data_IF_858663781911
#
_entry.id   IF_858663781911
#
_cell.length_a   1.000
_cell.length_b   1.000
_cell.length_c   1.000
_cell.angle_alpha   90.00
_cell.angle_beta   90.00
_cell.angle_gamma   90.00
#
_symmetry.space_group_name_H-M   'P 1'
#
loop_
_entity.id
_entity.type
_entity.pdbx_description
1 polymer ?
#
# COMPACT_ATOMS: atom_id res chain seq x y z
N UNK A 1 10.55 19.72 1.16
CA UNK A 1 9.62 19.06 1.65
C UNK A 1 9.31 17.20 1.74
N UNK A 2 9.92 16.62 0.60
CA UNK A 2 10.03 15.22 0.93
C UNK A 2 10.96 14.61 1.66
N UNK A 3 12.28 14.86 2.11
CA UNK A 3 13.13 14.64 2.92
C UNK A 3 12.96 15.19 4.20
N UNK A 4 12.17 16.58 3.75
CA UNK A 4 11.98 17.20 5.64
C UNK A 4 11.21 16.94 6.59
N UNK A 5 9.82 16.28 5.34
CA UNK A 5 8.55 16.26 5.97
C UNK A 5 8.46 14.64 5.96
N UNK A 6 8.64 14.31 4.98
CA UNK A 6 8.36 12.42 4.60
C UNK A 6 9.45 11.97 5.11
N UNK A 7 10.42 12.31 5.32
CA UNK A 7 11.71 11.28 5.42
C UNK A 7 11.90 10.34 4.40
N UNK A 8 11.74 11.00 3.07
CA UNK A 8 12.06 10.18 1.96
C UNK A 8 13.46 10.90 1.90
N UNK A 9 14.17 9.77 1.26
CA UNK A 9 15.76 10.01 1.06
C UNK A 9 16.00 11.01 -0.27
N UNK A 10 16.94 11.54 -0.66
CA UNK A 10 16.88 12.46 -1.69
C UNK A 10 17.48 11.84 -2.91
N UNK A 11 17.59 10.95 -2.90
CA UNK A 11 17.81 9.68 -3.96
C UNK A 11 16.96 9.30 -4.67
N UNK A 12 15.62 9.34 -3.67
CA UNK A 12 14.21 8.95 -4.42
C UNK A 12 13.81 10.16 -5.40
N UNK A 13 13.64 10.92 -4.66
CA UNK A 13 13.08 12.48 -5.37
C UNK A 13 13.07 12.40 -6.72
N UNK A 14 13.78 12.34 -7.41
CA UNK A 14 14.51 12.28 -9.08
C UNK A 14 12.81 11.13 -9.12
N UNK A 15 12.90 9.60 -8.82
CA UNK A 15 12.10 8.91 -9.35
C UNK A 15 10.33 9.27 -9.05
N UNK A 16 10.16 9.98 -8.03
CA UNK A 16 9.05 10.79 -7.57
C UNK A 16 8.69 11.94 -8.27
N UNK A 17 9.67 12.43 -8.64
CA UNK A 17 9.52 13.79 -9.68
C UNK A 17 8.97 13.43 -11.29
N UNK A 18 10.29 12.51 -11.53
CA UNK A 18 10.15 12.42 -12.71
C UNK A 18 8.86 11.13 -13.05
N UNK A 19 8.00 11.05 -12.49
CA UNK A 19 6.78 9.54 -12.11
C UNK A 19 5.98 10.33 -13.63
N UNK A 20 5.59 9.78 -14.32
CA UNK A 20 4.73 10.15 -15.72
C UNK A 20 3.47 9.22 -15.57
N UNK A 21 2.79 8.70 -15.05
CA UNK A 21 1.92 7.74 -14.47
C UNK A 21 1.59 8.94 -13.19
N UNK A 22 0.10 9.42 -13.71
CA UNK A 22 -0.87 10.28 -13.25
C UNK A 22 -2.25 9.47 -12.26
N UNK A 23 -2.30 7.88 -12.36
CA UNK A 23 -3.15 7.60 -11.58
C UNK A 23 -2.34 6.82 -10.10
N UNK A 24 -3.34 7.42 -9.13
CA UNK A 24 -2.87 7.29 -7.99
C UNK A 24 -2.37 6.20 -7.19
N UNK A 25 -2.45 5.02 -7.88
CA UNK A 25 -1.50 3.41 -7.82
C UNK A 25 -2.05 2.74 -8.70
N UNK A 26 -1.46 1.75 -9.38
CA UNK A 26 -1.86 0.44 -9.82
C UNK A 26 -2.40 -0.68 -9.18
N UNK A 27 -2.30 -0.59 -7.42
CA UNK A 27 -3.18 -1.65 -6.45
C UNK A 27 -2.72 -1.17 -5.13
N UNK A 28 -3.56 -0.60 -4.77
CA UNK A 28 -3.35 0.23 -2.96
C UNK A 28 -4.54 -0.45 -2.36
N UNK A 29 -4.13 -0.37 -1.01
CA UNK A 29 -5.16 -1.09 0.16
C UNK A 29 -5.18 0.09 1.14
N UNK A 30 -5.97 0.22 1.50
CA UNK A 30 -6.46 1.32 2.36
C UNK A 30 -7.15 0.46 3.69
N UNK A 31 -6.72 0.27 4.94
CA UNK A 31 -6.66 -0.06 5.86
C UNK A 31 -7.75 0.70 6.97
N UNK A 32 -8.82 0.17 6.88
CA UNK A 32 -9.99 0.60 7.87
C UNK A 32 -10.12 -0.19 9.40
N UNK A 33 -11.02 0.47 10.34
CA UNK A 33 -11.47 0.33 11.42
C UNK A 33 -12.94 0.28 11.74
N UNK A 34 -13.73 -0.46 12.37
CA UNK A 34 -14.77 0.44 13.26
C UNK A 34 -14.64 0.57 14.58
N UNK A 35 -14.83 1.90 15.25
CA UNK A 35 -14.48 2.12 16.75
C UNK A 35 -15.77 1.52 17.61
N UNK A 36 -15.87 1.57 18.76
CA UNK A 36 -17.19 1.32 19.39
C UNK A 36 -18.68 1.98 19.10
N UNK A 37 -18.51 3.04 18.84
CA UNK A 37 -19.50 4.01 18.74
C UNK A 37 -19.75 3.45 17.19
N UNK A 38 -19.16 2.45 16.20
CA UNK A 38 -20.05 2.09 14.70
C UNK A 38 -19.07 3.23 13.94
N UNK A 39 -18.12 3.65 14.07
CA UNK A 39 -17.70 5.00 13.15
C UNK A 39 -16.56 4.60 12.83
N UNK A 40 -16.34 4.34 11.19
CA UNK A 40 -15.25 4.12 10.60
C UNK A 40 -14.35 5.06 10.32
N UNK A 41 -12.60 4.13 10.43
CA UNK A 41 -11.63 4.90 10.63
C UNK A 41 -10.62 4.82 9.98
N UNK A 42 -9.89 5.11 9.27
CA UNK A 42 -8.99 5.33 8.60
C UNK A 42 -7.19 5.00 9.21
N UNK A 43 -6.58 4.26 9.28
CA UNK A 43 -5.61 3.49 9.78
C UNK A 43 -4.22 3.85 9.03
N UNK A 44 -4.08 3.27 8.01
CA UNK A 44 -3.22 3.40 7.36
C UNK A 44 -3.66 3.49 5.57
N UNK A 45 -2.78 3.68 4.66
CA UNK A 45 -2.74 3.07 3.16
C UNK A 45 -1.25 2.66 2.78
N UNK A 46 -1.75 1.15 2.84
CA UNK A 46 -0.57 0.45 1.81
C UNK A 46 -0.63 0.14 0.18
N UNK A 47 -0.10 1.76 -0.11
CA UNK A 47 0.00 1.69 -1.64
C UNK A 47 1.23 1.35 -2.48
N UNK A 48 1.85 0.70 -1.54
CA UNK A 48 3.59 0.09 -2.45
C UNK A 48 2.86 -1.75 -2.56
N UNK A 49 2.52 -2.34 -1.56
CA UNK A 49 2.79 -3.91 -1.31
C UNK A 49 2.13 -4.25 -1.20
N UNK A 50 0.18 -3.98 -1.53
CA UNK A 50 -0.74 -4.51 -0.44
C UNK A 50 -0.94 -5.88 -0.70
N UNK A 51 -0.56 -6.74 0.38
CA UNK A 51 -1.39 -8.23 0.45
C UNK A 51 -2.62 -8.55 0.56
N UNK A 52 -2.75 -9.88 0.41
CA UNK A 52 -4.44 -10.21 0.93
C UNK A 52 -5.18 -10.23 -1.00
N UNK A 53 -4.71 -10.49 -2.15
CA UNK A 53 -5.00 -10.15 -3.63
C UNK A 53 -5.83 -11.53 -3.63
N UNK A 54 -4.64 -12.72 -2.85
CA UNK A 54 -5.32 -14.03 -3.33
C UNK A 54 -6.45 -14.28 -2.37
N UNK A 55 -6.25 -14.12 -1.45
CA UNK A 55 -7.38 -14.30 -0.48
C UNK A 55 -8.88 -13.79 -1.23
N UNK A 56 -9.09 -12.60 -1.79
CA UNK A 56 -9.73 -11.49 -1.90
C UNK A 56 -10.46 -12.31 -2.96
N UNK A 57 -9.86 -12.96 -4.29
CA UNK A 57 -9.80 -12.91 -5.56
C UNK A 57 -10.69 -14.59 -5.46
N UNK A 58 -9.51 -15.30 -4.56
CA UNK A 58 -9.37 -16.28 -5.23
C UNK A 58 -10.51 -17.56 -3.54
N UNK A 59 -10.12 -17.53 -2.51
CA UNK A 59 -10.37 -18.21 -1.35
C UNK A 59 -12.33 -17.33 -0.71
N UNK A 60 -11.75 -16.01 -1.57
CA UNK A 60 -13.58 -15.60 -0.92
C UNK A 60 -14.44 -16.49 -1.81
N UNK A 61 -13.97 -16.08 -3.07
CA UNK A 61 -15.04 -17.41 -4.16
C UNK A 61 -15.54 -18.35 -3.93
N UNK A 62 -14.25 -19.12 -3.63
CA UNK A 62 -14.40 -20.41 -3.17
C UNK A 62 -15.42 -21.06 -1.92
N UNK A 63 -15.03 -20.26 -1.25
CA UNK A 63 -15.98 -20.27 0.18
C UNK A 63 -17.58 -19.95 0.36
N UNK A 64 -17.94 -18.67 -0.78
CA UNK A 64 -18.81 -18.28 -1.22
C UNK A 64 -19.21 -19.62 -2.31
N UNK A 65 -18.93 -20.50 -2.91
CA UNK A 65 -19.30 -21.17 -3.74
C UNK A 65 -19.40 -22.64 -3.21
N UNK A 66 -18.30 -22.75 -2.10
CA UNK A 66 -18.79 -23.81 -1.81
C UNK A 66 -19.59 -23.99 -0.25
N UNK A 67 -19.91 -23.30 0.80
CA UNK A 67 -20.93 -22.72 1.22
C UNK A 67 -22.29 -22.65 0.74
N UNK A 68 -22.62 -22.48 -0.08
CA UNK A 68 -23.70 -21.93 -1.01
C UNK A 68 -24.10 -20.31 -0.39
N UNK A 69 -22.85 -19.91 -0.01
CA UNK A 69 -23.62 -17.94 0.41
C UNK A 69 -24.36 -17.57 -0.90
N UNK A 70 -25.78 -16.73 -0.05
CA UNK A 70 -26.34 -15.88 -0.87
C UNK A 70 -26.13 -14.58 -0.80
N UNK A 71 -24.81 -14.55 -0.54
CA UNK A 71 -24.54 -12.72 0.01
C UNK A 71 -23.55 -12.31 -1.45
N UNK A 72 -23.70 -10.66 -2.08
CA UNK A 72 -22.95 -10.24 -2.67
C UNK A 72 -21.15 -10.17 -2.48
N UNK A 73 -20.71 -11.14 -3.17
CA UNK A 73 -18.93 -10.79 -2.92
C UNK A 73 -18.64 -9.67 -3.52
N UNK A 74 -17.67 -8.39 -2.70
CA UNK A 74 -17.22 -7.54 -2.75
C UNK A 74 -16.26 -7.53 -3.88
N UNK A 75 -15.70 -8.57 -3.87
CA UNK A 75 -14.39 -8.75 -5.18
C UNK A 75 -14.62 -9.43 -6.08
N UNK A 76 -16.07 -9.55 -6.61
CA UNK A 76 -16.51 -10.48 -7.99
C UNK A 76 -15.83 -9.42 -9.01
N UNK A 77 -15.57 -8.51 -8.93
CA UNK A 77 -14.73 -7.42 -10.04
C UNK A 77 -13.29 -7.14 -9.73
N UNK A 78 -12.44 -7.61 -8.43
CA UNK A 78 -11.40 -6.96 -8.34
C UNK A 78 -10.31 -7.74 -9.22
N UNK A 79 -10.67 -8.55 -10.19
CA UNK A 79 -9.54 -9.04 -10.77
C UNK A 79 -9.70 -8.41 -11.90
N UNK A 80 -10.94 -8.08 -12.26
CA UNK A 80 -10.93 -6.75 -13.49
C UNK A 80 -10.38 -5.81 -13.28
N UNK A 81 -11.10 -5.12 -12.26
CA UNK A 81 -10.92 -3.57 -12.36
C UNK A 81 -9.02 -3.21 -12.00
N UNK A 82 -8.17 -4.42 -11.08
CA UNK A 82 -7.14 -4.42 -11.48
C UNK A 82 -6.25 -4.44 -13.07
N UNK A 83 -6.89 -5.93 -13.80
CA UNK A 83 -6.45 -5.23 -14.90
C UNK A 83 -6.61 -3.94 -16.11
N UNK A 84 -8.10 -3.20 -15.54
CA UNK A 84 -7.87 -2.15 -16.71
C UNK A 84 -7.16 -0.92 -16.20
N UNK A 85 -6.84 -1.35 -14.82
CA UNK A 85 -5.95 -0.36 -14.06
C UNK A 85 -4.43 -0.48 -14.20
N UNK A 86 -3.70 -1.65 -14.99
CA UNK A 86 -2.41 -1.96 -15.45
C UNK A 86 -2.65 -1.58 -17.01
N UNK A 87 -3.34 -1.93 -17.14
CA UNK A 87 -3.61 -1.72 -18.83
C UNK A 87 -3.48 0.28 -18.85
N UNK A 88 -4.07 0.82 -18.10
CA UNK A 88 -4.35 2.50 -18.34
C UNK A 88 -2.94 3.18 -18.19
N UNK A 89 -2.38 2.39 -16.73
CA UNK A 89 -0.89 2.77 -16.16
C UNK A 89 0.20 2.25 -17.32
N UNK A 90 0.28 1.01 -17.95
CA UNK A 90 0.77 0.38 -19.25
C UNK A 90 0.64 1.98 -20.40
N UNK A 91 -0.33 1.89 -20.91
CA UNK A 91 -0.66 2.87 -21.85
C UNK A 91 -0.36 4.29 -21.66
N UNK A 92 -0.31 5.05 -20.53
CA UNK A 92 0.79 6.37 -19.95
C UNK A 92 1.90 5.99 -19.98
N UNK A 93 2.82 4.91 -19.87
CA UNK A 93 3.70 4.52 -19.95
C UNK A 93 4.45 4.76 -21.29
N UNK A 94 3.67 4.29 -22.24
CA UNK A 94 3.55 3.49 -23.35
C UNK A 94 3.50 5.18 -24.16
N UNK A 95 3.09 6.09 -23.97
CA UNK A 95 2.98 7.57 -24.15
C UNK A 95 4.44 8.31 -24.25
N UNK A 96 5.50 7.52 -23.56
CA UNK A 96 6.72 8.27 -23.74
C UNK A 96 8.06 7.37 -24.69
N UNK A 97 7.52 5.81 -24.42
CA UNK A 97 8.64 4.54 -24.53
C UNK A 97 7.72 4.13 -25.21
N UNK A 98 8.17 2.64 -26.13
CA UNK A 98 7.38 1.50 -26.30
C UNK A 98 7.80 0.60 -25.32
N UNK A 99 6.92 0.00 -25.31
CA UNK A 99 6.90 -0.66 -24.26
C UNK A 99 6.59 -2.51 -24.64
N UNK A 100 7.60 -3.46 -24.47
CA UNK A 100 7.43 -4.29 -25.05
C UNK A 100 7.40 -5.58 -23.56
N UNK A 101 8.60 -5.84 -22.81
CA UNK A 101 8.96 -6.84 -21.84
C UNK A 101 8.54 -5.91 -20.33
N UNK A 102 7.99 -6.47 -19.90
CA UNK A 102 7.55 -6.38 -18.45
C UNK A 102 7.74 -7.41 -17.48
N UNK A 103 9.21 -6.62 -16.54
CA UNK A 103 9.36 -7.41 -15.56
C UNK A 103 8.35 -7.27 -14.62
N UNK A 104 7.57 -8.77 -13.96
CA UNK A 104 6.83 -8.50 -12.30
C UNK A 104 7.91 -9.40 -11.56
N UNK A 105 8.52 -8.55 -10.65
CA UNK A 105 9.62 -8.82 -9.75
C UNK A 105 8.92 -8.71 -8.00
N UNK A 106 9.30 -9.73 -7.22
CA UNK A 106 9.19 -9.68 -6.26
C UNK A 106 10.46 -10.50 -5.41
N UNK A 107 10.36 -10.53 -3.92
CA UNK A 107 11.43 -11.14 -2.63
C UNK A 107 10.66 -12.57 -2.65
N UNK A 108 12.21 -13.61 -2.09
CA UNK A 108 11.50 -14.98 -2.17
C UNK A 108 10.55 -15.40 -0.70
N UNK A 109 9.87 -14.76 -0.30
CA UNK A 109 8.96 -14.79 0.32
C UNK A 109 7.44 -15.30 -0.41
N UNK A 110 6.98 -16.21 0.46
CA UNK A 110 6.05 -17.16 -0.49
C UNK A 110 5.03 -16.13 -0.53
N UNK A 111 4.27 -15.42 0.43
CA UNK A 111 3.20 -14.82 -0.02
C UNK A 111 3.21 -13.42 -0.73
N UNK A 112 4.32 -12.78 -1.10
CA UNK A 112 4.42 -11.78 -2.27
C UNK A 112 4.44 -12.57 -3.38
N UNK A 113 5.58 -14.14 -3.30
CA UNK A 113 5.50 -14.72 -5.05
C UNK A 113 3.82 -14.67 -4.98
N UNK A 114 2.83 -15.26 -4.34
CA UNK A 114 1.06 -15.26 -4.55
C UNK A 114 0.69 -14.59 -5.24
N UNK A 115 1.14 -12.97 -4.48
CA UNK A 115 -0.27 -12.15 -4.73
C UNK A 115 0.65 -11.39 -5.46
N UNK A 116 1.97 -11.28 -6.41
CA UNK A 116 2.74 -10.85 -7.50
C UNK A 116 2.08 -12.07 -8.57
N UNK A 117 2.01 -13.23 -8.19
CA UNK A 117 2.20 -14.37 -9.31
C UNK A 117 0.50 -14.12 -10.01
N UNK A 118 -0.28 -13.41 -8.99
CA UNK A 118 -2.13 -12.86 -9.73
C UNK A 118 -1.44 -11.92 -10.33
N UNK A 119 -1.26 -10.95 -9.83
CA UNK A 119 -0.26 -9.12 -10.93
C UNK A 119 0.00 -9.92 -12.35
N UNK A 120 0.77 -10.25 -12.18
CA UNK A 120 1.67 -11.29 -13.52
C UNK A 120 0.98 -11.65 -14.22
N UNK A 121 -0.28 -12.82 -14.21
CA UNK A 121 -1.03 -13.81 -15.19
C UNK A 121 -2.33 -12.93 -15.53
N UNK A 122 -2.62 -11.48 -14.50
CA UNK A 122 -3.47 -10.39 -15.26
C UNK A 122 -2.94 -9.67 -16.63
N UNK A 123 -1.40 -9.28 -16.65
CA UNK A 123 -0.63 -8.64 -17.38
C UNK A 123 -0.12 -9.78 -18.14
N UNK A 124 -0.03 -11.28 -18.57
CA UNK A 124 -0.08 -12.31 -18.90
C UNK A 124 -1.09 -12.16 -20.31
N UNK A 125 -2.86 -11.97 -19.70
CA UNK A 125 -3.89 -11.83 -20.55
C UNK A 125 -3.73 -10.71 -21.34
N UNK A 126 -2.49 -9.91 -21.51
CA UNK A 126 -2.34 -8.79 -22.70
C UNK A 126 -1.41 -9.27 -23.71
N UNK A 127 -1.83 -9.30 -24.91
CA UNK A 127 -1.01 -10.59 -25.67
C UNK A 127 -0.04 -10.01 -26.46
N UNK A 128 -0.20 -7.98 -26.14
CA UNK A 128 0.78 -7.63 -26.74
C UNK A 128 2.38 -7.38 -25.82
N UNK A 129 2.91 -7.60 -24.73
CA UNK A 129 3.39 -7.88 -23.90
C UNK A 129 4.21 -9.52 -23.71
N UNK A 130 5.32 -8.96 -23.39
CA UNK A 130 6.54 -10.26 -23.03
C UNK A 130 6.15 -10.17 -21.31
N UNK A 131 5.67 -10.81 -21.03
CA UNK A 131 5.59 -10.73 -19.24
C UNK A 131 6.64 -11.94 -18.57
N UNK A 132 7.53 -11.36 -17.82
CA UNK A 132 8.96 -12.09 -17.36
C UNK A 132 8.72 -12.22 -16.27
N UNK A 133 8.67 -13.21 -15.19
CA UNK A 133 8.51 -13.23 -13.69
C UNK A 133 10.06 -13.60 -13.37
N UNK A 134 10.41 -12.29 -11.99
CA UNK A 134 11.57 -12.82 -11.42
C UNK A 134 11.83 -12.77 -10.21
N UNK A 135 13.59 -12.61 -9.48
CA UNK A 135 13.15 -12.52 -7.83
C UNK A 135 13.76 -10.49 -8.50
N UNK A 136 13.38 -10.03 -7.71
CA UNK A 136 13.98 -8.77 -7.53
C UNK A 136 15.71 -8.68 -7.66
N UNK A 137 16.30 -9.28 -6.74
CA UNK A 137 17.67 -9.69 -6.99
C UNK A 137 18.25 -10.13 -8.18
N UNK A 138 17.65 -10.66 -9.06
CA UNK A 138 18.10 -10.84 -9.90
C UNK A 138 17.74 -9.92 -11.61
N UNK A 139 17.31 -8.57 -11.01
CA UNK A 139 17.20 -7.50 -11.90
C UNK A 139 18.97 -7.04 -12.10
N UNK A 140 19.42 -6.80 -13.39
CA UNK A 140 20.50 -6.22 -13.45
C UNK A 140 20.65 -4.59 -14.50
N UNK A 141 21.05 -4.14 -13.80
CA UNK A 141 21.71 -2.87 -14.96
C UNK A 141 22.86 -2.71 -15.57
N UNK A 142 22.71 -2.46 -17.07
CA UNK A 142 23.68 -2.21 -18.06
C UNK A 142 23.43 -1.04 -18.98
N UNK A 143 24.44 -0.32 -18.97
CA UNK A 143 24.28 1.10 -19.48
C UNK A 143 23.43 2.06 -19.46
N UNK A 144 22.70 1.59 -18.09
CA UNK A 144 21.04 2.29 -17.81
C UNK A 144 20.04 1.96 -17.73
N UNK A 145 20.19 0.47 -18.11
CA UNK A 145 19.18 -0.11 -18.69
C UNK A 145 18.98 -1.13 -18.08
N UNK A 146 17.25 -1.82 -17.59
CA UNK A 146 16.85 -3.22 -16.89
C UNK A 146 17.18 -4.23 -17.25
N UNK A 147 17.68 -5.19 -17.09
CA UNK A 147 17.85 -6.79 -17.21
C UNK A 147 17.21 -7.42 -16.93
N UNK A 148 16.62 -8.77 -16.75
CA UNK A 148 15.92 -9.87 -16.26
C UNK A 148 16.00 -10.79 -16.73
N UNK A 149 17.23 -11.77 -16.52
CA UNK A 149 17.60 -12.75 -17.73
C UNK A 149 17.79 -12.73 -18.33
N UNK A 150 18.45 -11.55 -18.70
CA UNK A 150 19.14 -11.29 -20.34
C UNK A 150 18.16 -10.26 -21.10
N UNK A 151 16.93 -10.48 -20.31
CA UNK A 151 16.16 -9.62 -21.30
C UNK A 151 15.87 -8.43 -21.12
N UNK A 152 16.34 -7.25 -21.67
CA UNK A 152 15.92 -5.58 -21.59
C UNK A 152 14.84 -5.39 -21.43
N UNK A 153 14.36 -4.98 -20.28
CA UNK A 153 12.79 -4.56 -19.46
C UNK A 153 12.47 -3.49 -19.78
N UNK A 154 11.12 -3.15 -20.22
CA UNK A 154 10.55 -1.83 -20.75
C UNK A 154 10.02 -1.25 -19.28
N UNK A 155 9.55 -2.20 -18.93
CA UNK A 155 8.83 -1.62 -17.54
C UNK A 155 8.38 -2.91 -16.50
N UNK A 156 8.53 -2.32 -14.95
CA UNK A 156 8.47 -2.98 -13.91
C UNK A 156 7.20 -3.16 -12.81
N UNK A 157 6.64 -4.05 -12.87
CA UNK A 157 5.71 -4.15 -11.54
C UNK A 157 6.45 -4.84 -10.93
N UNK A 158 6.98 -3.73 -9.03
CA UNK A 158 7.90 -4.32 -8.14
C UNK A 158 6.93 -4.72 -7.03
N UNK A 159 6.97 -5.71 -6.38
CA UNK A 159 6.25 -6.45 -5.03
C UNK A 159 7.46 -6.17 -4.08
N UNK A 160 8.44 -4.79 -4.42
CA UNK A 160 9.52 -4.26 -3.31
C UNK A 160 8.85 -3.08 -3.14
N UNK A 161 9.05 -3.02 -1.82
CA UNK A 161 8.94 -1.54 -1.70
C UNK A 161 10.31 -0.71 -2.17
N UNK A 162 9.91 0.37 -2.57
CA UNK A 162 10.62 1.71 -3.28
C UNK A 162 12.10 1.97 -1.88
N UNK A 163 11.20 2.57 -0.96
CA UNK A 163 12.37 2.80 0.01
C UNK A 163 13.06 1.78 0.77
N UNK A 164 13.24 0.47 0.63
CA UNK A 164 13.56 -0.73 0.56
C UNK A 164 14.44 -1.12 -0.42
N UNK A 165 14.59 -0.61 -1.92
CA UNK A 165 15.80 -0.33 -3.01
C UNK A 165 16.34 0.44 -2.23
N UNK A 166 16.05 1.78 -1.86
CA UNK A 166 17.04 2.55 -1.23
C UNK A 166 18.27 2.26 -0.03
N UNK A 167 17.51 1.21 0.55
CA UNK A 167 18.06 0.91 2.30
C UNK A 167 19.14 -0.28 1.90
N UNK A 168 18.55 -1.18 0.82
CA UNK A 168 19.28 -1.99 0.39
C UNK A 168 20.54 -2.06 -0.29
N UNK A 169 21.64 -2.33 -0.09
CA UNK A 169 23.26 -2.35 -0.46
C UNK A 169 23.44 -3.04 -1.62
N UNK A 170 22.46 -4.19 -1.68
CA UNK A 170 22.48 -5.22 -3.06
C UNK A 170 21.81 -4.93 -4.13
N UNK A 171 20.97 -3.76 -3.90
CA UNK A 171 19.45 -3.72 -4.64
C UNK A 171 19.69 -1.92 -5.14
N UNK A 172 20.72 -0.92 -4.70
CA UNK A 172 20.51 0.29 -4.79
C UNK A 172 21.09 0.91 -6.30
N UNK A 173 21.92 0.16 -6.77
CA UNK A 173 22.48 0.09 -8.04
C UNK A 173 20.98 0.42 -8.89
N UNK A 174 19.79 0.13 -8.82
CA UNK A 174 18.31 0.09 -9.72
C UNK A 174 17.78 1.55 -9.43
N UNK A 175 18.49 2.06 -8.66
CA UNK A 175 17.98 3.48 -8.20
C UNK A 175 17.85 4.87 -9.51
N UNK A 176 19.53 4.52 -10.53
CA UNK A 176 20.43 5.08 -11.36
C UNK A 176 18.85 5.22 -12.63
N UNK A 177 18.53 4.11 -13.40
CA UNK A 177 17.78 3.79 -14.24
C UNK A 177 16.96 4.21 -13.48
N UNK A 178 15.98 4.00 -12.66
CA UNK A 178 14.53 4.31 -11.99
C UNK A 178 14.20 5.79 -11.73
N UNK A 179 15.23 6.45 -12.20
CA UNK A 179 15.29 8.00 -11.99
C UNK A 179 14.54 8.72 -12.76
N UNK A 180 14.84 7.95 -14.12
CA UNK A 180 14.28 9.03 -15.63
C UNK A 180 12.58 8.40 -15.79
N UNK A 181 11.96 7.92 -14.64
CA UNK A 181 10.27 7.78 -14.05
C UNK A 181 9.56 7.03 -15.36
N UNK A 182 10.14 5.92 -16.13
CA UNK A 182 9.40 5.86 -17.56
C UNK A 182 9.26 4.46 -17.04
N UNK A 183 10.13 3.68 -15.88
CA UNK A 183 10.16 2.35 -15.94
C UNK A 183 8.45 1.50 -14.89
N UNK A 184 8.24 2.37 -13.89
CA UNK A 184 7.52 1.97 -12.77
C UNK A 184 6.02 1.85 -12.97
N UNK A 185 5.54 0.41 -13.03
CA UNK A 185 4.04 0.05 -13.11
C UNK A 185 2.90 0.36 -11.87
N UNK A 186 4.01 1.12 -10.63
CA UNK A 186 3.09 0.40 -9.26
C UNK A 186 4.26 2.33 -9.16
N UNK A 187 3.42 3.35 -9.49
CA UNK A 187 4.51 4.50 -9.44
C UNK A 187 4.97 5.04 -8.40
N UNK A 188 6.02 6.02 -8.46
CA UNK A 188 6.87 6.19 -7.66
C UNK A 188 6.54 7.24 -6.63
N UNK A 189 5.54 8.19 -6.93
CA UNK A 189 4.78 8.94 -5.63
C UNK A 189 4.02 8.06 -5.18
N UNK A 190 3.95 6.76 -4.56
CA UNK A 190 2.98 5.72 -4.60
C UNK A 190 3.88 5.86 -2.21
N UNK A 191 5.45 6.05 -2.90
CA UNK A 191 6.12 6.19 -1.64
C UNK A 191 5.59 7.47 -0.69
N UNK A 192 4.98 8.48 -0.98
CA UNK A 192 4.54 9.40 -0.26
C UNK A 192 2.94 9.07 0.47
N UNK A 193 2.63 8.70 -0.68
CA UNK A 193 0.95 7.87 0.16
C UNK A 193 1.23 6.61 1.05
N UNK A 194 2.67 6.18 1.10
CA UNK A 194 2.94 4.80 2.21
C UNK A 194 3.41 5.63 3.36
N UNK A 195 4.05 6.80 3.28
CA UNK A 195 4.48 6.92 4.38
C UNK A 195 2.87 7.54 5.49
N UNK A 196 3.22 7.59 6.62
CA UNK A 196 2.28 7.77 7.78
C UNK A 196 2.13 9.04 8.19
N UNK A 197 3.21 9.88 7.68
CA UNK A 197 3.54 11.52 7.91
C UNK A 197 2.51 11.68 6.77
N UNK A 198 1.65 11.58 5.87
CA UNK A 198 0.89 11.88 5.15
C UNK A 198 -0.51 12.43 5.51
N UNK A 199 -0.67 11.57 6.85
CA UNK A 199 -2.05 11.78 7.87
C UNK A 199 -1.90 12.79 8.67
N UNK A 200 -0.69 13.37 8.94
CA UNK A 200 0.07 14.03 9.93
C UNK A 200 -0.02 15.60 9.01
N UNK A 201 0.69 15.52 7.52
CA UNK A 201 0.40 16.31 6.85
C UNK A 201 -1.23 17.11 6.70
N UNK A 202 -1.96 15.98 6.11
CA UNK A 202 -3.19 16.39 5.94
C UNK A 202 -4.15 17.01 7.30
N UNK A 203 -3.45 17.00 8.44
CA UNK A 203 -4.07 17.64 9.74
C UNK A 203 -3.30 19.39 9.27
N UNK A 204 -1.73 19.27 9.30
CA UNK A 204 -1.28 20.35 9.34
C UNK A 204 -1.83 21.76 8.11
N UNK A 205 -2.55 20.97 6.94
CA UNK A 205 -2.91 21.69 6.09
C UNK A 205 -4.41 22.33 6.19
N UNK A 206 -5.32 21.86 7.06
CA UNK A 206 -6.49 22.06 7.83
C UNK A 206 -6.25 23.40 8.31
N UNK A 207 -7.45 24.09 7.19
CA UNK A 207 -7.72 25.89 8.08
C UNK A 207 -6.50 26.57 7.41
N UNK A 208 -6.04 26.08 6.11
CA UNK A 208 -4.48 26.86 5.24
C UNK A 208 -5.15 27.08 4.09
N UNK A 209 -6.63 27.00 3.66
CA UNK A 209 -7.16 27.21 2.30
C UNK A 209 -6.65 26.50 1.22
N UNK A 210 -6.24 25.43 1.85
CA UNK A 210 -5.52 24.55 0.54
C UNK A 210 -6.19 23.17 0.32
N UNK A 211 -7.16 23.31 1.32
CA UNK A 211 -8.45 21.60 1.16
C UNK A 211 -10.04 22.27 0.94
N UNK A 212 -10.57 21.84 0.50
CA UNK A 212 -11.95 22.38 0.99
C UNK A 212 -12.41 22.12 2.01
N UNK A 213 -13.56 22.57 2.48
CA UNK A 213 -14.01 22.45 3.53
C UNK A 213 -15.07 20.68 3.61
N UNK A 214 -15.13 20.03 2.51
CA UNK A 214 -15.67 18.29 2.78
C UNK A 214 -13.98 17.70 2.59
N UNK A 215 -13.14 18.09 1.86
CA UNK A 215 -12.27 17.61 2.83
C UNK A 215 -11.75 17.37 3.53
N UNK A 216 -11.77 18.92 4.71
CA UNK A 216 -11.12 18.77 5.84
C UNK A 216 -12.65 18.53 6.82
N UNK A 217 -13.60 18.42 6.48
CA UNK A 217 -14.67 17.37 7.22
C UNK A 217 -14.01 15.67 7.07
N UNK A 218 -14.50 15.14 6.14
CA UNK A 218 -14.12 14.53 5.65
C UNK A 218 -12.53 13.42 6.76
N UNK A 219 -11.30 14.34 6.23
CA UNK A 219 -9.97 14.37 7.11
C UNK A 219 -10.30 14.10 9.12
N UNK A 220 -11.05 15.38 9.55
CA UNK A 220 -11.74 15.08 10.78
C UNK A 220 -12.45 13.76 11.29
N UNK A 221 -13.43 13.36 10.33
CA UNK A 221 -14.53 12.64 10.65
C UNK A 221 -13.39 11.04 10.70
N UNK A 222 -12.87 10.99 9.82
CA UNK A 222 -12.17 9.06 9.32
C UNK A 222 -11.01 9.17 9.63
N UNK A 223 -10.16 10.18 9.41
CA UNK A 223 -8.72 9.84 10.07
C UNK A 223 -8.62 10.21 11.90
N UNK A 224 -8.01 9.79 12.57
CA UNK A 224 -7.44 9.69 13.77
C UNK A 224 -6.49 10.90 13.75
N UNK A 225 -6.69 11.91 14.62
CA UNK A 225 -5.73 13.21 14.86
C UNK A 225 -4.57 12.43 14.66
N UNK A 226 -3.96 13.19 13.85
CA UNK A 226 -2.46 12.58 13.92
C UNK A 226 -1.30 13.64 13.94
N UNK A 227 -0.29 13.83 14.55
CA UNK A 227 0.99 14.94 14.19
C UNK A 227 1.95 14.19 14.54
N UNK A 228 3.43 14.82 13.73
CA UNK A 228 4.56 14.85 13.88
C UNK A 228 5.32 14.87 14.96
N UNK A 229 4.67 15.56 16.30
CA UNK A 229 5.17 16.20 17.50
C UNK A 229 3.83 15.44 18.83
N UNK A 230 4.28 15.35 19.66
CA UNK A 230 3.51 15.22 20.54
C UNK A 230 3.14 16.79 21.28
N UNK A 231 1.79 16.80 20.06
CA UNK A 231 0.85 17.99 20.97
C UNK A 231 -0.04 18.51 21.99
N UNK A 232 -0.63 19.26 22.22
CA UNK A 232 -2.10 19.53 22.96
C UNK A 232 -3.28 18.90 22.77
N UNK A 233 -3.41 18.74 21.44
CA UNK A 233 -4.59 18.09 20.60
C UNK A 233 -4.82 16.73 20.33
N UNK A 234 -3.57 16.10 20.53
CA UNK A 234 -3.39 14.58 21.03
C UNK A 234 -4.23 13.97 22.32
N UNK A 235 -4.87 13.09 21.83
CA UNK A 235 -5.53 12.12 22.86
C UNK A 235 -4.58 11.94 24.11
N UNK A 236 -4.98 11.62 24.92
CA UNK A 236 -4.46 10.59 26.31
C UNK A 236 -3.97 9.49 25.84
N UNK A 237 -4.80 8.57 24.96
CA UNK A 237 -4.41 6.94 24.29
C UNK A 237 -3.89 7.51 23.35
N UNK A 238 -2.90 7.57 23.01
CA UNK A 238 -2.54 6.93 21.21
C UNK A 238 -1.60 6.63 21.52
N UNK A 239 -1.31 6.31 20.05
CA UNK A 239 -0.22 5.31 19.46
C UNK A 239 0.70 6.16 18.44
N UNK A 240 2.51 5.41 18.77
CA UNK A 240 3.71 5.69 18.09
C UNK A 240 3.75 5.14 16.94
N UNK A 241 4.02 5.26 16.24
CA UNK A 241 4.09 4.51 14.39
C UNK A 241 5.54 5.16 13.80
N UNK A 242 6.30 4.15 13.50
CA UNK A 242 7.37 4.70 12.45
C UNK A 242 6.65 5.44 11.09
N UNK A 243 7.58 6.56 10.30
CA UNK A 243 6.67 6.95 9.01
C UNK A 243 6.33 5.62 7.78
N UNK A 244 7.21 4.67 7.89
CA UNK A 244 7.84 3.58 7.07
C UNK A 244 6.85 1.92 7.50
N UNK A 245 7.00 1.72 8.82
CA UNK A 245 6.37 0.64 9.09
C UNK A 245 5.36 -0.52 8.78
N UNK A 246 5.74 -1.44 8.74
CA UNK A 246 4.57 -2.38 7.81
C UNK A 246 4.30 -3.58 9.21
N UNK A 247 3.11 -4.32 9.08
CA UNK A 247 2.52 -5.03 9.48
C UNK A 247 2.92 -5.22 10.83
N UNK A 248 2.20 -4.15 11.56
CA UNK A 248 2.37 -3.41 13.02
C UNK A 248 3.94 -3.41 13.82
N UNK A 249 4.66 -3.38 13.17
CA UNK A 249 6.26 -3.37 13.43
C UNK A 249 6.54 -1.85 14.22
N UNK A 250 6.97 -1.66 15.38
CA UNK A 250 7.62 -0.92 16.16
C UNK A 250 6.58 0.22 16.51
N UNK A 251 5.03 -0.59 16.48
CA UNK A 251 3.76 0.38 16.79
C UNK A 251 3.73 0.71 18.40
N UNK A 252 3.92 1.59 19.03
CA UNK A 252 4.02 1.06 20.59
C UNK A 252 2.69 2.49 21.03
N UNK A 253 2.27 1.73 22.45
CA UNK A 253 1.54 2.26 23.23
C UNK A 253 2.34 3.30 23.79
N UNK A 254 1.06 4.58 24.11
CA UNK A 254 1.79 5.69 24.86
C UNK A 254 1.62 5.25 26.31
N UNK A 255 1.32 4.12 26.89
CA UNK A 255 1.39 3.24 28.22
C UNK A 255 2.56 2.34 28.47
N UNK A 256 3.50 2.28 27.42
CA UNK A 256 4.54 1.43 27.50
C UNK A 256 5.69 2.00 27.96
N UNK A 257 6.93 1.38 28.38
CA UNK A 257 7.74 2.19 28.80
C UNK A 257 8.78 2.54 27.67
N UNK A 258 8.98 3.97 27.33
CA UNK A 258 9.33 4.11 26.27
C UNK A 258 11.00 4.87 26.39
N UNK A 259 12.41 4.35 25.73
CA UNK A 259 13.52 5.49 26.03
C UNK A 259 12.81 6.66 24.95
N UNK A 260 13.34 7.69 26.00
CA UNK A 260 12.94 9.12 25.31
C UNK A 260 14.05 9.61 24.74
N UNK A 261 14.84 8.66 23.99
CA UNK A 261 15.70 8.92 22.68
C UNK A 261 15.26 8.53 21.45
N UNK A 262 14.33 8.72 21.41
CA UNK A 262 13.54 8.26 19.54
C UNK A 262 14.64 9.45 18.91
N UNK A 263 15.39 9.45 18.47
CA UNK A 263 15.84 10.24 16.94
C UNK A 263 15.29 9.26 15.80
N UNK A 264 14.07 8.97 15.97
CA UNK A 264 13.24 7.74 14.92
C UNK A 264 12.37 8.87 14.19
N UNK A 265 11.91 8.69 13.02
CA UNK A 265 10.76 9.44 11.87
C UNK A 265 9.98 8.70 12.54
N UNK A 266 8.93 9.33 13.65
CA UNK A 266 8.06 8.96 14.17
C UNK A 266 6.93 9.46 14.04
N UNK A 267 5.69 9.01 13.89
CA UNK A 267 4.36 9.84 14.24
C UNK A 267 3.54 9.58 15.21
N UNK A 268 2.37 10.49 15.54
CA UNK A 268 1.67 10.31 17.09
C UNK A 268 0.61 10.27 16.69
N UNK A 269 -0.64 9.44 16.57
CA UNK A 269 -1.92 9.55 16.29
C UNK A 269 -2.77 8.98 17.64
N UNK A 270 -3.73 9.34 17.54
CA UNK A 270 -4.74 9.32 18.30
C UNK A 270 -5.56 8.09 18.25
N UNK A 271 -5.21 7.28 19.61
CA UNK A 271 -5.79 5.39 19.32
C UNK A 271 -7.07 5.20 19.37
N UNK A 272 -7.75 4.54 18.13
CA UNK A 272 -9.19 3.87 17.91
C UNK A 272 -9.21 2.78 18.61
N UNK A 273 -10.31 2.92 19.76
CA UNK A 273 -10.79 2.05 20.03
C UNK A 273 -11.62 0.93 19.61
N UNK A 274 -11.09 0.44 18.49
CA UNK A 274 -11.54 -0.72 18.14
C UNK A 274 -12.50 -1.53 18.22
N UNK A 275 -13.56 -1.94 17.35
CA UNK A 275 -14.92 -3.09 18.24
C UNK A 275 -14.14 -3.54 18.04
N UNK A 276 -14.65 -4.67 19.11
CA UNK A 276 -14.09 -6.30 18.87
C UNK A 276 -14.91 -7.12 18.32
N UNK A 277 -14.78 -8.11 17.77
CA UNK A 277 -15.68 -9.48 17.60
C UNK A 277 -15.53 -10.10 18.29
N UNK A 278 -16.39 -11.16 18.75
CA UNK A 278 -16.37 -12.18 19.92
C UNK A 278 -16.06 -13.74 19.19
N UNK A 279 -15.65 -13.93 19.06
CA UNK A 279 -14.66 -15.03 18.44
C UNK A 279 -15.08 -16.04 19.86
N UNK A 280 -13.81 -17.27 20.08
CA UNK A 280 -13.32 -18.05 20.98
C UNK A 280 -12.34 -17.27 21.84
N UNK A 281 -11.75 -15.76 21.28
CA UNK A 281 -11.50 -14.63 21.91
C UNK A 281 -11.80 -13.31 21.14
N UNK A 282 -11.62 -11.93 22.21
CA UNK A 282 -11.41 -11.07 21.54
C UNK A 282 -10.76 -11.07 20.43
N UNK A 283 -11.30 -10.55 19.01
CA UNK A 283 -10.40 -10.12 18.15
C UNK A 283 -10.69 -9.10 17.85
N UNK A 284 -9.90 -8.20 16.87
CA UNK A 284 -10.31 -6.77 16.57
C UNK A 284 -9.84 -6.99 15.02
N UNK A 285 -11.16 -6.54 14.08
CA UNK A 285 -11.05 -6.66 12.37
C UNK A 285 -10.30 -5.57 11.77
N UNK A 286 -9.55 -5.59 11.12
CA UNK A 286 -9.23 -4.60 9.97
C UNK A 286 -9.87 -4.97 8.62
N UNK A 287 -10.05 -4.00 7.96
CA UNK A 287 -11.20 -3.56 6.45
C UNK A 287 -9.90 -3.24 6.03
N UNK A 288 -9.50 -4.22 5.08
CA UNK A 288 -9.14 -3.39 4.01
C UNK A 288 -10.04 -2.77 2.54
N UNK A 289 -9.42 -1.57 2.24
CA UNK A 289 -10.13 -1.41 1.17
C UNK A 289 -9.17 -1.36 -0.69
N UNK A 290 -9.36 -2.29 -1.17
CA UNK A 290 -8.67 -2.43 -2.35
C UNK A 290 -8.65 -1.10 -3.39
N UNK A 291 -8.15 -0.34 -3.65
CA UNK A 291 -7.99 0.90 -4.58
C UNK A 291 -7.18 0.71 -5.96
N UNK A 292 -7.68 0.48 -6.88
CA UNK A 292 -7.02 0.84 -8.65
C UNK A 292 -7.15 2.23 -8.73
N UNK A 293 -6.34 2.89 -9.25
CA UNK A 293 -6.25 4.29 -9.68
C UNK A 293 -6.91 5.12 -8.47
N UNK A 294 -8.18 5.61 -8.16
CA UNK A 294 -9.08 6.33 -7.12
C UNK A 294 -10.15 5.54 -6.94
N UNK A 295 -10.25 4.53 -7.41
CA UNK A 295 -11.88 3.45 -7.47
C UNK A 295 -11.52 2.87 -5.96
N UNK A 296 -12.94 2.52 -5.45
CA UNK A 296 -12.77 1.01 -4.88
C UNK A 296 -12.50 0.19 -5.60
N UNK A 297 -12.08 -0.83 -5.46
CA UNK A 297 -12.16 -2.31 -6.47
C UNK A 297 -12.31 -3.31 -5.27
N UNK A 298 -12.39 -3.78 -4.40
CA UNK A 298 -12.61 -4.97 -3.48
C UNK A 298 -12.38 -4.67 -1.96
N UNK A 299 -12.96 -5.78 -1.11
CA UNK A 299 -12.39 -5.31 0.04
C UNK A 299 -11.70 -6.91 0.58
N UNK A 300 -10.85 -6.58 1.65
CA UNK A 300 -9.76 -7.77 2.43
C UNK A 300 -10.39 -7.47 4.09
N UNK A 301 -10.34 -8.43 4.58
CA UNK A 301 -11.14 -8.52 5.91
C UNK A 301 -10.04 -9.38 6.78
N UNK A 302 -9.03 -8.98 7.53
CA UNK A 302 -8.55 -9.85 8.46
C UNK A 302 -8.58 -9.42 9.70
N UNK A 303 -8.75 -10.47 10.55
CA UNK A 303 -8.79 -10.40 12.11
C UNK A 303 -7.34 -10.57 12.89
N UNK A 304 -6.97 -9.99 14.01
CA UNK A 304 -5.77 -10.18 14.92
C UNK A 304 -6.09 -9.73 16.08
N UNK A 305 -4.72 -9.23 16.99
CA UNK A 305 -4.84 -8.29 17.97
C UNK A 305 -5.04 -7.19 18.20
N UNK A 306 -5.33 -6.18 19.22
CA UNK A 306 -5.20 -5.14 18.64
C UNK A 306 -4.24 -4.32 17.71
N UNK A 307 -3.09 -4.43 18.44
CA UNK A 307 -2.20 -4.21 16.94
C UNK A 307 -2.30 -5.44 15.71
N UNK A 308 -2.51 -5.06 14.66
CA UNK A 308 -2.63 -6.60 13.70
C UNK A 308 -1.32 -6.74 13.39
N UNK A 309 -1.06 -7.68 13.11
CA UNK A 309 0.74 -8.52 12.51
C UNK A 309 0.39 -9.57 11.86
N UNK A 310 1.05 -10.19 11.32
CA UNK A 310 1.58 -11.15 10.40
C UNK A 310 0.68 -12.17 10.95
N UNK A 311 0.13 -12.43 12.16
CA UNK A 311 -0.48 -13.86 12.90
C UNK A 311 -1.41 -13.31 12.20
N UNK A 312 -2.48 -12.39 11.96
CA UNK A 312 -3.91 -11.85 11.88
C UNK A 312 -4.25 -13.02 10.42
N UNK A 313 -5.26 -13.39 10.82
CA UNK A 313 -6.13 -14.40 9.87
C UNK A 313 -7.01 -13.33 9.05
N UNK A 314 -7.07 -14.18 7.69
CA UNK A 314 -8.34 -13.40 6.93
C UNK A 314 -9.59 -13.84 7.08
N UNK A 315 -10.47 -12.83 6.66
CA UNK A 315 -12.12 -13.58 6.97
C UNK A 315 -12.13 -13.53 5.36
N UNK A 316 -13.22 -14.49 5.36
CA UNK A 316 -14.03 -13.76 4.22
C UNK A 316 -15.40 -13.23 4.38
N UNK A 317 -15.36 -11.96 3.76
CA UNK A 317 -16.37 -10.74 3.33
C UNK A 317 -17.59 -10.81 2.50
N UNK A 318 -18.65 -10.77 2.95
CA UNK A 318 -19.91 -10.75 2.12
C UNK A 318 -20.28 -9.39 2.46
N UNK A 319 -21.45 -8.70 1.47
CA UNK A 319 -22.45 -7.61 1.45
C UNK A 319 -23.77 -7.83 1.40
N UNK A 320 -24.65 -8.21 3.01
CA UNK A 320 -25.73 -7.86 3.02
C UNK A 320 -26.63 -7.30 2.36
N UNK A 321 -27.39 -7.31 1.10
CA UNK A 321 -28.41 -5.81 0.73
C UNK A 321 -29.27 -5.74 1.51
#
# INVERSE_FOLDING_TARGET
>A
ILGELFGIPEELYKIIENDTVSSLCALGRIDFCIDNEGRLKMLEFNSETPAGIVESIGINKFIQDEFLINYRNPNEHLREKISLQLRDIIGQIEKKKYVKNIAVVTCWYDEDIYNTNIIGDIMKEFKEYNVVFGNVYDLKVNENEIYLYNIQIDAVYRYYPLDWLYYDEEMNYLLEPLRNGDYLINPGHTLVMQSKVLFAFMYEVIGKGILSEDDENFINQYIPYTSMEKDKKLSKDYVIKPYFGREGQDIRMNYEEHDENLNEEIIFQDRVNIRPLRMDSFKFPIIGAYITGSELAGIYTRMGDIVTDKNAVYISTYIQD
#
